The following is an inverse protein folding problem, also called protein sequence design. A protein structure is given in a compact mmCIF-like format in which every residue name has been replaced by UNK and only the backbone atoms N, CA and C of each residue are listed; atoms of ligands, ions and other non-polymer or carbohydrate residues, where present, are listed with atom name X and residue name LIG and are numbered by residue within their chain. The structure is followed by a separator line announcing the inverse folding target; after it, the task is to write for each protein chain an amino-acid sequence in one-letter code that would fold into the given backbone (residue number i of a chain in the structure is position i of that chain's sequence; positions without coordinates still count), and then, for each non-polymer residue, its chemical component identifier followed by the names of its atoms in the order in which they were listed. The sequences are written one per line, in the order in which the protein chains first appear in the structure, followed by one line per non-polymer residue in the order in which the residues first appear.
data_IF_633675291444
#
_entry.id   IF_633675291444
#
_cell.length_a   1.000
_cell.length_b   1.000
_cell.length_c   1.000
_cell.angle_alpha   90.00
_cell.angle_beta   90.00
_cell.angle_gamma   90.00
#
_symmetry.space_group_name_H-M   'P 1'
#
loop_
_entity.id
_entity.type
_entity.pdbx_description
1 polymer ?
#
# COMPACT_ATOMS: atom_id res chain seq x y z
N UNK A 1 17.35 -40.40 -27.36
CA UNK A 1 18.83 -41.02 -26.76
C UNK A 1 18.81 -41.81 -25.62
N UNK A 2 19.35 -42.66 -25.42
CA UNK A 2 19.53 -43.39 -23.96
C UNK A 2 20.67 -43.04 -23.14
N UNK A 3 21.02 -43.03 -22.16
CA UNK A 3 21.51 -42.41 -21.01
C UNK A 3 22.95 -43.24 -21.61
N UNK A 4 23.35 -44.28 -21.47
CA UNK A 4 23.76 -45.29 -22.21
C UNK A 4 24.91 -45.08 -23.50
N UNK A 5 23.66 -44.27 -24.49
CA UNK A 5 24.56 -43.92 -26.03
C UNK A 5 25.12 -42.55 -25.55
N UNK A 6 24.82 -42.13 -24.91
CA UNK A 6 25.42 -40.54 -24.07
C UNK A 6 26.40 -40.63 -23.83
N UNK A 7 26.57 -41.55 -23.00
CA UNK A 7 28.01 -41.63 -22.64
C UNK A 7 28.92 -42.63 -23.11
N UNK A 8 28.85 -42.94 -24.36
CA UNK A 8 29.25 -43.56 -25.20
C UNK A 8 29.96 -42.16 -26.42
N UNK A 9 29.08 -41.50 -26.62
CA UNK A 9 29.31 -40.21 -27.04
C UNK A 9 30.26 -39.35 -26.30
N UNK A 10 29.82 -39.40 -25.38
CA UNK A 10 30.59 -38.37 -24.40
C UNK A 10 32.23 -38.83 -24.46
N UNK A 11 32.42 -40.50 -24.26
CA UNK A 11 33.68 -40.44 -24.19
C UNK A 11 34.55 -40.45 -25.74
N UNK A 12 33.78 -40.51 -26.69
CA UNK A 12 34.71 -40.50 -27.75
C UNK A 12 34.94 -39.05 -28.10
N UNK A 13 33.65 -38.11 -27.80
CA UNK A 13 33.96 -36.83 -28.20
C UNK A 13 35.13 -36.39 -26.87
N UNK A 14 35.42 -36.63 -25.78
CA UNK A 14 36.51 -36.64 -24.91
C UNK A 14 37.65 -36.73 -25.90
N UNK A 15 37.65 -37.86 -26.04
CA UNK A 15 39.25 -38.55 -27.34
C UNK A 15 39.31 -37.45 -27.59
N UNK A 16 38.65 -36.74 -28.33
CA UNK A 16 38.67 -35.79 -29.91
C UNK A 16 38.82 -34.13 -28.95
N UNK A 17 38.81 -33.96 -27.57
CA UNK A 17 39.22 -32.65 -26.99
C UNK A 17 37.92 -32.16 -26.80
N UNK A 18 36.84 -32.33 -26.97
CA UNK A 18 35.64 -32.18 -26.80
C UNK A 18 35.15 -32.56 -25.04
N UNK A 19 34.90 -31.40 -24.49
CA UNK A 19 34.93 -31.73 -22.65
C UNK A 19 32.53 -31.20 -23.21
N UNK A 20 31.98 -32.67 -22.71
CA UNK A 20 30.89 -32.62 -22.22
C UNK A 20 30.30 -32.93 -20.90
N UNK A 21 29.20 -32.12 -20.49
CA UNK A 21 29.26 -32.74 -19.06
C UNK A 21 28.29 -34.13 -18.98
N UNK A 22 28.27 -34.57 -17.54
CA UNK A 22 27.15 -35.16 -17.31
C UNK A 22 25.98 -35.11 -18.08
N UNK A 23 24.96 -36.29 -18.83
CA UNK A 23 23.77 -35.97 -18.88
C UNK A 23 22.72 -34.93 -18.09
N UNK A 24 22.86 -35.48 -16.75
CA UNK A 24 22.15 -35.22 -15.75
C UNK A 24 22.60 -33.54 -15.24
N UNK A 25 23.79 -33.00 -15.49
CA UNK A 25 23.85 -32.08 -15.10
C UNK A 25 23.40 -30.83 -15.42
N UNK A 26 22.75 -30.38 -16.27
CA UNK A 26 22.03 -29.68 -16.76
C UNK A 26 20.84 -30.05 -15.68
N UNK A 27 19.88 -30.75 -15.42
CA UNK A 27 19.04 -31.07 -14.63
C UNK A 27 19.42 -30.97 -13.23
N UNK A 28 20.58 -31.36 -12.76
CA UNK A 28 20.86 -30.75 -10.86
C UNK A 28 21.23 -29.55 -10.90
N UNK A 29 21.57 -28.57 -11.99
CA UNK A 29 21.97 -27.13 -11.77
C UNK A 29 20.61 -26.46 -12.53
N UNK A 30 19.56 -26.88 -13.30
CA UNK A 30 18.46 -25.99 -12.89
C UNK A 30 17.16 -26.63 -11.46
N UNK A 31 17.51 -27.55 -10.93
CA UNK A 31 17.22 -27.97 -9.46
C UNK A 31 17.74 -27.09 -8.34
N UNK A 32 19.37 -26.93 -8.62
CA UNK A 32 19.60 -25.95 -7.69
C UNK A 32 19.53 -24.54 -8.04
N UNK A 33 19.44 -24.12 -9.32
CA UNK A 33 18.94 -22.67 -9.71
C UNK A 33 17.26 -22.37 -8.95
N UNK A 34 16.37 -23.61 -8.94
CA UNK A 34 15.19 -23.00 -8.82
C UNK A 34 14.99 -23.14 -6.86
N UNK A 35 16.04 -23.90 -6.53
CA UNK A 35 16.12 -23.79 -5.07
C UNK A 35 16.79 -22.07 -4.44
N UNK A 36 17.67 -21.85 -4.92
CA UNK A 36 18.59 -20.28 -4.73
C UNK A 36 16.89 -19.45 -5.12
N UNK A 37 16.76 -19.19 -6.42
CA UNK A 37 15.42 -18.14 -6.74
C UNK A 37 14.24 -18.53 -6.41
N UNK A 38 13.87 -19.14 -5.77
CA UNK A 38 12.93 -19.93 -4.99
C UNK A 38 11.72 -19.62 -5.87
N UNK A 39 12.10 -20.19 -7.18
CA UNK A 39 11.29 -19.70 -8.61
C UNK A 39 10.33 -21.19 -8.81
N UNK A 40 8.84 -21.24 -8.60
CA UNK A 40 7.72 -22.58 -9.14
C UNK A 40 7.51 -22.36 -10.35
N UNK A 41 7.96 -23.61 -10.80
CA UNK A 41 7.54 -24.17 -12.30
C UNK A 41 5.87 -24.34 -12.02
N UNK A 42 5.01 -23.77 -12.41
CA UNK A 42 3.36 -24.57 -12.33
C UNK A 42 2.78 -25.08 -13.82
N UNK A 43 2.92 -26.43 -13.13
CA UNK A 43 2.25 -27.54 -14.72
C UNK A 43 0.95 -27.09 -14.87
N UNK A 44 0.88 -26.79 -15.53
CA UNK A 44 -0.95 -26.42 -16.14
C UNK A 44 -1.26 -27.69 -17.13
N UNK A 45 -2.34 -28.06 -17.35
CA UNK A 45 -2.99 -28.50 -18.62
C UNK A 45 -4.26 -28.23 -19.37
N UNK A 46 -4.17 -27.69 -20.80
CA UNK A 46 -4.89 -27.33 -21.55
C UNK A 46 -5.85 -28.03 -22.01
N UNK A 47 -6.93 -27.58 -22.50
CA UNK A 47 -8.27 -27.93 -22.87
C UNK A 47 -8.25 -29.57 -23.94
N UNK A 48 -7.18 -29.04 -24.37
CA UNK A 48 -6.78 -30.04 -25.34
C UNK A 48 -5.45 -31.22 -24.68
N UNK A 49 -5.72 -31.07 -23.47
CA UNK A 49 -4.83 -32.23 -22.62
C UNK A 49 -3.37 -32.18 -22.83
N UNK A 50 -3.08 -30.91 -24.13
CA UNK A 50 -1.33 -30.40 -24.05
C UNK A 50 -1.11 -29.85 -22.62
N UNK A 51 0.05 -30.56 -22.10
CA UNK A 51 1.18 -29.85 -20.69
C UNK A 51 1.37 -28.69 -21.25
N UNK A 52 1.63 -27.86 -19.93
CA UNK A 52 2.32 -26.33 -20.25
C UNK A 52 3.00 -26.65 -18.87
N UNK A 53 4.22 -25.29 -19.05
CA UNK A 53 4.65 -25.08 -18.01
C UNK A 53 4.75 -23.55 -18.15
N UNK A 54 4.90 -22.92 -16.64
CA UNK A 54 4.64 -21.33 -16.59
C UNK A 54 5.36 -21.29 -15.31
N UNK A 55 5.87 -20.16 -15.21
CA UNK A 55 6.59 -19.03 -13.80
C UNK A 55 5.46 -18.81 -13.19
N UNK A 56 5.77 -18.88 -11.68
CA UNK A 56 4.70 -18.09 -10.81
C UNK A 56 5.13 -16.41 -11.15
N UNK A 57 3.99 -15.87 -11.53
CA UNK A 57 4.37 -14.26 -11.74
C UNK A 57 4.39 -13.61 -10.26
N UNK A 58 3.55 -14.16 -9.04
CA UNK A 58 3.83 -14.31 -7.91
C UNK A 58 5.44 -13.68 -7.47
N UNK A 59 6.03 -14.99 -7.71
CA UNK A 59 7.79 -14.98 -7.45
C UNK A 59 8.20 -14.08 -8.16
N UNK A 60 8.16 -14.12 -9.85
CA UNK A 60 8.72 -12.82 -10.35
C UNK A 60 8.22 -11.71 -9.96
N UNK A 61 7.61 -11.10 -9.59
CA UNK A 61 7.41 -9.87 -9.06
C UNK A 61 8.03 -9.62 -7.70
N UNK A 62 7.74 -10.91 -6.72
CA UNK A 62 8.66 -10.44 -5.72
C UNK A 62 10.38 -10.52 -5.52
N UNK A 63 10.84 -10.97 -6.75
CA UNK A 63 12.16 -11.01 -7.18
C UNK A 63 12.03 -9.59 -7.44
N UNK A 64 11.58 -8.87 -8.37
CA UNK A 64 11.56 -7.74 -9.08
C UNK A 64 12.06 -6.65 -8.30
N UNK A 65 10.54 -6.57 -7.29
CA UNK A 65 10.49 -6.02 -6.06
C UNK A 65 11.64 -6.14 -4.81
N UNK A 66 12.09 -7.29 -4.58
CA UNK A 66 13.46 -7.16 -3.61
C UNK A 66 14.65 -6.95 -4.58
N UNK A 67 14.86 -6.33 -5.74
CA UNK A 67 16.36 -6.24 -6.77
C UNK A 67 16.09 -4.43 -6.29
N UNK A 68 17.46 -4.19 -5.50
CA UNK A 68 18.01 -3.25 -5.39
C UNK A 68 17.90 -2.05 -6.61
N UNK A 69 18.45 -2.51 -7.84
CA UNK A 69 18.73 -1.60 -9.18
C UNK A 69 17.03 -1.76 -9.38
N UNK A 70 16.00 -2.32 -9.87
CA UNK A 70 15.15 -2.20 -10.47
C UNK A 70 13.88 -1.71 -9.45
N UNK A 71 13.95 -1.72 -7.68
CA UNK A 71 12.83 -0.99 -6.82
C UNK A 71 12.77 0.48 -7.10
N UNK A 72 14.16 1.69 -7.58
CA UNK A 72 14.59 2.35 -7.50
C UNK A 72 13.71 3.26 -8.79
N UNK A 73 13.49 2.38 -9.60
CA UNK A 73 12.82 2.78 -10.60
C UNK A 73 11.01 2.47 -11.05
N UNK A 74 10.55 2.07 -9.55
CA UNK A 74 9.01 1.33 -9.51
C UNK A 74 8.85 2.84 -8.49
N UNK A 75 7.12 2.41 -9.06
CA UNK A 75 6.28 3.25 -8.31
C UNK A 75 5.55 2.68 -7.59
N UNK A 76 4.94 3.17 -6.40
CA UNK A 76 4.11 2.48 -5.38
C UNK A 76 3.28 3.95 -5.14
N UNK A 77 2.90 4.86 -5.81
CA UNK A 77 1.90 5.85 -5.36
C UNK A 77 1.24 6.18 -6.76
N UNK A 78 0.06 6.42 -6.86
CA UNK A 78 -0.56 7.18 -8.09
C UNK A 78 -0.38 8.29 -8.01
N UNK A 79 -0.30 9.13 -9.10
CA UNK A 79 0.55 10.50 -10.08
C UNK A 79 -0.72 10.70 -10.11
N UNK A 80 -1.13 12.55 -10.06
CA UNK A 80 -2.06 13.28 -10.88
C UNK A 80 -1.55 14.03 -11.99
N UNK A 81 -1.64 13.52 -13.17
CA UNK A 81 -0.90 13.90 -14.64
C UNK A 81 -2.07 15.63 -14.28
N UNK A 82 -2.87 16.24 -14.05
CA UNK A 82 -3.65 16.53 -13.88
C UNK A 82 -4.05 17.02 -15.31
N UNK A 83 -4.22 16.25 -16.16
CA UNK A 83 -4.90 15.77 -17.49
C UNK A 83 -3.81 16.06 -18.12
N UNK A 84 -2.43 16.56 -18.04
CA UNK A 84 -1.25 16.67 -18.92
C UNK A 84 -0.45 14.96 -18.97
N UNK A 85 0.14 15.12 -20.63
CA UNK A 85 1.01 13.89 -20.68
C UNK A 85 0.92 12.98 -19.86
N UNK A 86 -0.31 11.97 -20.04
CA UNK A 86 -0.33 10.34 -19.27
C UNK A 86 0.58 9.68 -20.21
N UNK A 87 1.26 8.98 -19.90
CA UNK A 87 2.62 8.35 -20.15
C UNK A 87 2.75 6.86 -19.86
N UNK A 88 2.30 6.85 -18.52
CA UNK A 88 2.65 5.39 -17.73
C UNK A 88 0.78 5.09 -16.73
N UNK A 89 1.34 3.99 -16.71
CA UNK A 89 0.24 3.07 -15.48
C UNK A 89 -0.09 4.08 -14.12
N UNK A 90 0.56 4.38 -13.47
CA UNK A 90 1.21 4.79 -12.18
C UNK A 90 0.22 6.14 -12.32
N UNK A 91 -0.12 7.05 -13.54
CA UNK A 91 -1.19 7.96 -14.10
C UNK A 91 -2.42 8.08 -14.22
N UNK A 92 -2.48 6.48 -14.21
CA UNK A 92 -4.12 6.03 -14.46
C UNK A 92 -5.47 6.36 -13.37
N UNK A 93 -6.09 6.90 -13.71
CA UNK A 93 -7.53 7.61 -13.00
C UNK A 93 -7.63 6.21 -12.03
N UNK A 94 -7.74 5.00 -12.78
CA UNK A 94 -8.35 3.46 -12.05
C UNK A 94 -7.55 3.37 -10.82
N UNK A 95 -6.04 3.19 -10.86
CA UNK A 95 -5.53 3.22 -9.67
C UNK A 95 -5.38 4.37 -8.52
N UNK A 96 -5.80 5.57 -9.04
CA UNK A 96 -5.67 6.84 -8.34
C UNK A 96 -7.18 7.19 -7.47
N UNK A 97 -8.50 6.63 -8.11
CA UNK A 97 -9.74 6.74 -8.03
C UNK A 97 -10.46 5.91 -7.85
N UNK A 98 -10.19 4.97 -8.58
CA UNK A 98 -11.53 3.29 -8.53
C UNK A 98 -10.93 2.34 -7.77
N UNK A 99 -10.10 2.14 -7.36
CA UNK A 99 -9.09 0.67 -6.58
C UNK A 99 -10.23 0.87 -5.30
N UNK A 100 -10.60 -0.05 -4.65
CA UNK A 100 -11.49 -0.68 -3.57
C UNK A 100 -10.38 -0.21 -2.58
N UNK A 101 -10.76 0.21 -1.22
CA UNK A 101 -10.27 0.55 0.04
C UNK A 101 -8.75 -0.73 -0.11
N UNK A 102 -9.08 -1.74 0.00
CA UNK A 102 -7.79 -2.56 0.37
C UNK A 102 -7.06 -2.78 -0.55
N UNK A 103 -7.56 -2.06 -1.53
CA UNK A 103 -6.29 -2.05 -2.58
C UNK A 103 -5.61 -0.45 -3.02
N UNK A 104 -5.92 0.58 -2.26
CA UNK A 104 -5.48 1.51 -2.36
C UNK A 104 -3.73 1.74 -1.65
N UNK A 105 -3.17 2.46 -1.79
CA UNK A 105 -1.63 3.04 -0.93
C UNK A 105 -2.32 3.12 0.60
N UNK A 106 -1.89 2.36 1.06
CA UNK A 106 -1.90 2.14 2.67
C UNK A 106 -1.62 3.08 3.77
N UNK A 107 -0.33 3.39 3.18
CA UNK A 107 0.88 4.03 3.96
C UNK A 107 1.58 4.98 3.30
N UNK A 108 2.04 6.33 3.73
CA UNK A 108 2.98 6.95 3.69
C UNK A 108 3.95 7.29 4.24
N UNK A 109 5.00 7.60 4.69
CA UNK A 109 6.48 8.08 5.09
C UNK A 109 6.49 9.52 5.16
N UNK A 110 6.74 10.38 6.47
CA UNK A 110 7.13 11.23 6.14
C UNK A 110 7.74 11.65 7.50
N UNK A 111 9.04 12.63 7.65
CA UNK A 111 9.65 12.68 9.17
C UNK A 111 10.03 11.89 9.98
N UNK A 112 10.21 10.28 9.53
CA UNK A 112 10.47 8.99 10.27
C UNK A 112 9.31 8.41 10.63
N UNK A 113 7.88 9.36 10.28
CA UNK A 113 6.92 8.48 10.88
C UNK A 113 6.05 7.62 9.54
N UNK A 114 5.13 6.59 9.79
CA UNK A 114 4.51 6.28 9.07
C UNK A 114 2.72 7.06 9.00
N UNK A 115 2.25 7.54 7.96
CA UNK A 115 0.73 7.76 8.22
C UNK A 115 -0.20 6.98 6.99
N UNK A 116 -1.03 6.23 7.90
CA UNK A 116 -1.97 5.50 7.29
C UNK A 116 -3.23 6.12 6.69
N UNK A 117 -3.88 5.67 5.85
CA UNK A 117 -5.42 5.92 5.38
C UNK A 117 -6.15 5.34 6.54
N UNK A 118 -7.42 6.11 6.92
CA UNK A 118 -8.08 5.68 7.64
C UNK A 118 -7.83 5.59 8.84
N UNK A 119 -6.54 6.45 9.62
CA UNK A 119 -6.06 7.09 10.67
C UNK A 119 -5.93 8.37 11.38
N UNK A 120 -6.38 9.22 11.77
CA UNK A 120 -6.61 10.12 12.88
C UNK A 120 -5.24 10.87 12.46
N UNK A 121 -4.74 11.94 11.97
CA UNK A 121 -3.79 12.78 11.80
C UNK A 121 -3.80 14.08 12.28
N UNK A 122 -3.02 14.77 12.90
CA UNK A 122 -2.76 15.99 12.98
C UNK A 122 -1.84 16.50 12.63
N UNK A 123 -2.61 17.67 11.65
CA UNK A 123 -1.65 18.62 11.19
C UNK A 123 -0.46 19.40 11.96
N UNK A 124 0.17 20.46 11.28
CA UNK A 124 1.45 21.57 11.46
C UNK A 124 0.74 22.24 12.20
N UNK A 125 0.69 23.17 13.35
CA UNK A 125 -0.31 23.96 13.83
C UNK A 125 -0.09 25.48 12.69
N UNK A 126 -1.34 25.69 12.47
CA UNK A 126 -1.51 26.88 11.97
C UNK A 126 -2.37 28.15 12.87
N UNK A 127 -1.12 28.95 13.42
CA UNK A 127 -2.31 30.39 14.20
C UNK A 127 -2.39 29.26 15.80
N UNK A 128 -1.82 28.54 16.24
CA UNK A 128 -1.69 27.91 17.39
C UNK A 128 -2.60 26.15 17.49
N UNK A 129 -3.41 26.26 16.87
CA UNK A 129 -4.54 25.51 16.54
C UNK A 129 -3.59 24.24 15.46
N UNK A 130 -3.68 22.87 15.91
CA UNK A 130 -3.17 21.68 15.30
C UNK A 130 -4.87 21.05 14.58
N UNK A 131 -4.66 21.28 13.17
CA UNK A 131 -6.10 20.67 12.75
C UNK A 131 -5.91 18.65 12.73
N UNK A 132 -6.90 18.58 13.63
CA UNK A 132 -6.75 16.40 12.95
C UNK A 132 -7.72 16.59 12.13
N UNK A 133 -7.21 15.73 10.97
CA UNK A 133 -8.23 15.29 9.76
C UNK A 133 -7.58 13.22 9.36
N UNK A 134 -8.56 12.68 8.28
CA UNK A 134 -8.66 11.85 8.32
C UNK A 134 -7.67 11.40 6.97
N UNK A 135 -6.59 10.78 6.45
CA UNK A 135 -6.00 10.81 4.88
C UNK A 135 -6.99 9.57 4.39
N UNK A 136 -7.52 9.41 2.85
CA UNK A 136 -8.12 8.73 2.04
C UNK A 136 -7.95 8.42 1.57
N UNK A 137 -6.69 8.93 0.66
CA UNK A 137 -6.52 8.59 -0.81
C UNK A 137 -4.77 9.54 -0.48
N UNK A 138 -3.57 8.74 -0.99
CA UNK A 138 -2.50 8.93 -1.04
C UNK A 138 -2.16 9.32 -3.07
N UNK A 139 -1.53 10.57 -3.05
CA UNK A 139 -1.12 10.35 -4.30
C UNK A 139 -0.10 11.56 -4.42
N UNK A 140 1.12 11.24 -5.84
CA UNK A 140 1.73 12.25 -6.25
C UNK A 140 1.12 13.20 -7.11
N UNK A 141 1.56 14.81 -6.88
CA UNK A 141 1.12 15.67 -8.01
C UNK A 141 2.66 16.92 -8.13
N UNK A 142 3.18 16.62 -9.21
CA UNK A 142 4.59 17.48 -9.27
C UNK A 142 5.97 17.33 -8.77
N UNK A 143 5.89 15.93 -8.62
CA UNK A 143 7.28 14.91 -7.56
C UNK A 143 6.51 14.67 -6.18
N UNK A 144 5.60 16.12 -5.73
CA UNK A 144 4.68 16.14 -4.28
C UNK A 144 3.93 15.14 -3.52
N UNK A 145 4.37 14.48 -2.51
CA UNK A 145 3.04 13.90 -2.01
C UNK A 145 2.20 14.57 -1.03
N UNK A 146 0.78 14.04 -1.67
CA UNK A 146 -0.18 14.59 -1.18
C UNK A 146 -1.35 13.38 -0.84
N UNK A 147 -2.25 14.01 0.04
CA UNK A 147 -3.16 13.33 0.70
C UNK A 147 -4.74 14.14 0.65
N UNK A 148 -6.13 13.36 0.05
CA UNK A 148 -6.93 13.79 0.12
C UNK A 148 -7.54 13.36 1.50
N UNK A 149 -7.67 14.31 2.18
CA UNK A 149 -8.29 14.07 4.15
C UNK A 149 -9.48 14.63 4.19
N UNK A 150 -9.75 13.74 4.93
CA UNK A 150 -11.45 14.22 5.72
C UNK A 150 -11.77 14.91 6.81
N UNK A 151 -12.41 15.93 7.56
CA UNK A 151 -12.31 16.55 8.56
C UNK A 151 -13.22 15.60 9.39
N UNK A 152 -13.27 14.62 10.58
CA UNK A 152 -13.78 13.53 11.16
C UNK A 152 -14.93 14.56 11.66
N UNK A 153 -15.76 14.09 12.30
CA UNK A 153 -16.93 14.35 13.23
C UNK A 153 -16.78 13.53 14.04
N UNK A 154 -17.17 14.13 15.43
CA UNK A 154 -17.44 13.76 17.05
C UNK A 154 -18.53 13.79 17.67
N UNK A 155 -18.95 12.06 17.94
CA UNK A 155 -19.94 12.08 18.60
C UNK A 155 -20.13 11.49 20.13
N UNK A 156 -20.43 12.48 21.26
CA UNK A 156 -19.83 11.41 22.15
C UNK A 156 -21.27 10.85 22.81
N UNK A 157 -21.29 9.52 23.17
CA UNK A 157 -22.21 8.80 23.14
C UNK A 157 -23.03 9.25 24.65
N UNK A 158 -24.20 9.40 24.55
CA UNK A 158 -25.38 9.64 25.61
C UNK A 158 -25.35 9.09 26.80
N UNK A 159 -25.15 9.64 28.21
CA UNK A 159 -24.20 8.71 29.15
C UNK A 159 -22.74 8.49 29.88
N UNK A 160 -22.20 8.82 29.10
CA UNK A 160 -20.48 8.85 28.55
C UNK A 160 -19.73 9.46 30.15
N UNK A 161 -19.69 9.18 30.86
CA UNK A 161 -18.60 9.78 32.15
C UNK A 161 -17.51 9.53 31.93
N UNK A 162 -16.78 9.32 30.80
CA UNK A 162 -15.46 9.27 31.31
C UNK A 162 -15.23 10.55 29.90
N UNK A 163 -16.09 11.34 28.87
CA UNK A 163 -15.53 12.05 28.14
C UNK A 163 -14.93 11.54 26.67
N UNK A 164 -15.74 9.77 26.59
CA UNK A 164 -15.10 9.35 25.61
C UNK A 164 -15.88 10.01 24.22
N UNK A 165 -15.53 9.43 22.93
CA UNK A 165 -16.38 9.85 21.40
C UNK A 165 -16.15 9.14 20.67
N UNK A 166 -17.15 9.33 19.51
CA UNK A 166 -16.81 8.80 18.43
C UNK A 166 -16.34 9.20 17.59
N UNK A 167 -15.43 8.81 16.64
CA UNK A 167 -14.90 9.48 15.21
C UNK A 167 -15.46 8.95 14.34
N UNK A 168 -16.43 9.77 14.06
CA UNK A 168 -17.21 9.14 12.52
C UNK A 168 -16.76 10.32 10.90
N UNK A 169 -16.74 9.42 9.95
CA UNK A 169 -16.30 9.70 8.91
C UNK A 169 -17.57 8.96 8.07
N UNK A 170 -18.32 9.68 6.58
CA UNK A 170 -18.63 8.92 5.77
C UNK A 170 -17.95 7.62 5.45
N UNK A 171 -19.06 6.89 4.78
CA UNK A 171 -18.50 5.22 4.51
C UNK A 171 -18.15 5.26 3.19
N UNK A 172 -19.12 5.73 2.23
CA UNK A 172 -18.44 6.00 0.83
C UNK A 172 -17.85 6.99 0.67
N UNK A 173 -16.43 6.96 0.40
CA UNK A 173 -15.86 8.78 0.03
C UNK A 173 -15.04 8.34 -1.18
N UNK A 174 -15.47 8.76 -2.67
CA UNK A 174 -15.10 8.62 -3.60
C UNK A 174 -13.78 9.76 -4.05
N UNK A 175 -12.91 9.92 -4.90
CA UNK A 175 -11.75 10.47 -5.04
C UNK A 175 -12.31 12.18 -5.04
N UNK A 176 -13.33 12.37 -6.02
CA UNK A 176 -14.09 14.04 -5.77
C UNK A 176 -15.17 14.54 -4.89
N UNK A 177 -15.01 13.42 -3.85
CA UNK A 177 -15.73 13.46 -2.87
C UNK A 177 -15.83 15.50 -2.43
N UNK A 178 -16.79 16.15 -2.11
CA UNK A 178 -16.85 17.50 -2.16
C UNK A 178 -16.01 17.76 -0.36
N UNK A 179 -16.44 17.20 0.52
CA UNK A 179 -16.17 17.11 2.01
C UNK A 179 -14.09 16.83 1.73
N UNK A 180 -13.58 16.38 0.82
CA UNK A 180 -12.04 16.11 0.86
C UNK A 180 -11.16 17.38 0.46
N UNK A 181 -9.99 17.51 1.35
CA UNK A 181 -9.54 19.01 1.24
C UNK A 181 -8.10 17.88 1.13
N UNK A 182 -7.74 18.64 0.04
CA UNK A 182 -6.42 18.06 -0.38
C UNK A 182 -5.17 18.59 0.90
N UNK A 183 -4.13 17.95 1.15
CA UNK A 183 -3.25 18.15 1.93
C UNK A 183 -1.76 17.80 1.51
N UNK A 184 -0.85 18.75 2.04
CA UNK A 184 0.87 18.30 1.63
C UNK A 184 0.71 17.04 2.72
N UNK A 185 1.39 16.12 2.17
CA UNK A 185 1.74 15.06 3.34
C UNK A 185 3.01 15.90 4.48
N UNK A 186 3.51 16.71 3.97
CA UNK A 186 4.71 17.61 4.03
C UNK A 186 3.77 18.55 5.89
N UNK A 187 2.29 18.32 5.83
CA UNK A 187 1.93 19.37 6.61
C UNK A 187 1.34 18.30 8.12
N UNK A 188 1.88 16.99 7.82
CA UNK A 188 1.62 15.99 8.95
C UNK A 188 2.63 16.19 9.99
N UNK A 189 2.09 15.93 11.02
CA UNK A 189 2.65 15.95 12.47
C UNK A 189 2.86 14.60 13.23
N UNK A 190 1.32 14.55 13.76
CA UNK A 190 0.99 13.67 14.72
C UNK A 190 0.34 12.41 13.87
N UNK A 191 0.98 10.89 14.73
CA UNK A 191 0.58 10.03 14.27
C UNK A 191 -0.71 9.45 15.19
N UNK A 192 -1.67 8.86 14.99
CA UNK A 192 -2.94 8.69 15.88
C UNK A 192 -2.05 8.30 17.25
N UNK A 193 -1.16 7.60 17.72
CA UNK A 193 -0.93 7.13 19.08
C UNK A 193 -0.66 8.69 19.86
N UNK A 194 0.05 9.72 19.13
CA UNK A 194 0.65 11.06 19.35
C UNK A 194 -0.49 11.82 19.51
N UNK A 195 -1.70 11.73 19.30
CA UNK A 195 -2.85 12.66 19.36
C UNK A 195 -3.46 12.69 20.86
N UNK A 196 -3.12 13.84 21.49
CA UNK A 196 -3.85 13.96 23.15
C UNK A 196 -5.50 15.24 23.13
N UNK A 197 -6.26 15.13 23.86
CA UNK A 197 -7.34 15.61 23.91
C UNK A 197 -7.08 17.47 24.44
N UNK A 198 -7.86 18.04 24.64
CA UNK A 198 -8.05 19.15 25.06
C UNK A 198 -7.45 19.26 26.82
N UNK A 199 -7.71 18.38 27.35
CA UNK A 199 -7.21 17.87 28.65
C UNK A 199 -6.10 16.97 28.75
N UNK A 200 -5.17 16.85 27.41
CA UNK A 200 -4.10 16.11 27.43
C UNK A 200 -4.24 14.30 27.56
N UNK A 201 -5.64 13.82 27.32
CA UNK A 201 -5.79 12.71 27.79
C UNK A 201 -5.55 11.99 26.18
N UNK A 202 -4.94 10.64 26.24
CA UNK A 202 -4.73 9.94 25.32
C UNK A 202 -6.18 9.98 23.92
N UNK A 203 -5.96 10.65 22.50
CA UNK A 203 -6.82 10.73 21.70
C UNK A 203 -7.62 9.54 21.37
N UNK A 204 -6.61 8.43 21.01
CA UNK A 204 -6.65 6.93 20.94
C UNK A 204 -7.31 6.04 21.82
N UNK A 205 -7.70 6.18 23.41
CA UNK A 205 -8.32 5.79 24.63
C UNK A 205 -9.41 6.58 24.22
N UNK A 206 -9.53 7.86 24.43
CA UNK A 206 -10.94 8.27 24.54
C UNK A 206 -11.93 8.06 23.10
N UNK A 207 -11.32 7.58 21.59
CA UNK A 207 -12.07 7.18 20.47
C UNK A 207 -11.91 5.39 20.55
N UNK A 208 -11.40 4.99 21.26
CA UNK A 208 -11.63 3.56 21.54
C UNK A 208 -10.90 2.95 20.46
N UNK A 209 -10.22 3.38 19.97
CA UNK A 209 -9.39 3.24 18.81
C UNK A 209 -10.57 2.82 17.59
N UNK A 210 -11.95 3.10 17.59
CA UNK A 210 -12.86 3.25 16.19
C UNK A 210 -12.90 4.41 15.56
N UNK A 211 -13.13 3.85 14.38
CA UNK A 211 -13.20 4.93 12.99
C UNK A 211 -14.62 4.24 12.63
N UNK A 212 -15.95 4.97 12.63
CA UNK A 212 -17.71 4.57 12.63
C UNK A 212 -17.58 5.33 10.91
N UNK A 213 -18.53 4.80 10.37
CA UNK A 213 -18.79 5.06 8.43
C UNK A 213 -20.21 4.92 8.61
N UNK A 214 -20.49 6.38 8.33
CA UNK A 214 -21.78 7.17 8.57
C UNK A 214 -22.68 6.83 7.34
N UNK A 215 -23.88 6.45 7.08
CA UNK A 215 -24.47 6.73 6.29
C UNK A 215 -25.59 8.22 6.32
N UNK A 216 -25.41 9.12 5.34
CA UNK A 216 -25.79 10.01 5.57
C UNK A 216 -27.50 10.16 5.66
N UNK A 217 -27.70 10.09 7.00
CA UNK A 217 -29.03 10.46 7.58
C UNK A 217 -28.90 11.23 8.75
N UNK A 218 -28.76 12.57 8.54
CA UNK A 218 -28.68 13.76 9.32
C UNK A 218 -29.59 13.37 10.04
N UNK A 219 -29.77 12.89 11.62
CA UNK A 219 -30.36 13.77 12.73
C UNK A 219 -29.16 14.85 13.19
N UNK A 220 -29.88 15.68 13.37
CA UNK A 220 -29.04 16.63 14.35
C UNK A 220 -29.36 16.25 15.71
N UNK A 221 -28.21 15.99 16.36
CA UNK A 221 -28.34 16.47 17.68
C UNK A 221 -27.07 16.52 18.05
N UNK A 222 -26.85 18.20 18.61
CA UNK A 222 -25.29 18.39 19.39
C UNK A 222 -24.03 18.58 18.54
N UNK A 223 -24.06 19.55 17.56
CA UNK A 223 -22.60 20.26 17.70
C UNK A 223 -22.20 21.14 18.75
N UNK A 224 -21.59 20.15 19.31
CA UNK A 224 -20.21 21.29 20.52
C UNK A 224 -19.76 21.15 19.49
N UNK A 225 -18.67 22.33 18.97
CA UNK A 225 -16.97 22.42 18.93
C UNK A 225 -16.50 21.66 19.84
N UNK A 226 -16.07 20.44 20.04
CA UNK A 226 -14.84 20.04 20.77
C UNK A 226 -13.77 20.90 20.34
N UNK A 227 -13.40 22.00 20.82
CA UNK A 227 -11.79 22.42 20.60
C UNK A 227 -10.58 21.63 21.33
N UNK A 228 -10.39 20.59 20.34
CA UNK A 228 -9.44 19.54 21.00
C UNK A 228 -8.10 20.73 20.56
N UNK A 229 -7.32 21.07 21.71
CA UNK A 229 -6.13 21.89 22.02
C UNK A 229 -5.10 21.52 22.29
N UNK A 230 -4.30 21.28 22.27
CA UNK A 230 -3.18 21.56 22.67
C UNK A 230 -1.51 20.42 23.21
N UNK A 231 -0.87 19.60 22.59
CA UNK A 231 0.77 18.97 23.08
C UNK A 231 1.36 20.48 23.55
N UNK A 232 1.84 20.89 24.67
CA UNK A 232 2.47 22.30 24.92
C UNK A 232 4.53 22.05 23.95
#
# INVERSE_FOLDING_TARGET
MSCTMYNHLRLILTLCVVNLPHWDTIRRFRAKLREMTKVDVIENQTVLSNRTFSLSVKNIIANELANPLVVNHMEFVPHDPQGHNIHSLYQSTKWREDLPRNLRVPMVTHGGKHFYIYEPVGLVPRQGDSAIVVPIFFFKQGGKLYSKCIKPKYITPRLCLQREFDICIPDSVHFNHPDLMVIPVQEFQLIYSELVTFHGESFYEKSRGKIFGKHVKVSQACIKNTRVAHVF
#
